data_IF_673133285195
#
_entry.id   IF_673133285195
#
_cell.length_a   1.000
_cell.length_b   1.000
_cell.length_c   1.000
_cell.angle_alpha   90.00
_cell.angle_beta   90.00
_cell.angle_gamma   90.00
#
_symmetry.space_group_name_H-M   'P 1'
#
loop_
_entity.id
_entity.type
_entity.pdbx_description
1 polymer ?
#
# COMPACT_ATOMS: atom_id res chain seq x y z
N UNK A 1 11.09 -25.05 -7.17
CA UNK A 1 10.34 -24.09 -6.06
C UNK A 1 9.78 -22.84 -7.10
N UNK A 2 8.18 -22.23 -6.33
CA UNK A 2 7.79 -21.63 -6.68
C UNK A 2 7.46 -20.15 -5.60
N UNK A 3 8.20 -19.07 -6.09
CA UNK A 3 7.81 -17.96 -5.20
C UNK A 3 6.61 -17.22 -5.60
N UNK A 4 6.01 -17.29 -4.37
CA UNK A 4 4.17 -16.47 -4.72
C UNK A 4 4.79 -15.06 -3.96
N UNK A 5 4.32 -13.84 -4.49
CA UNK A 5 4.06 -12.62 -3.47
C UNK A 5 2.51 -11.88 -3.92
N UNK A 6 2.26 -11.33 -2.71
CA UNK A 6 1.25 -10.46 -3.12
C UNK A 6 1.37 -9.28 -4.11
N UNK A 7 0.47 -8.79 -4.97
CA UNK A 7 0.69 -7.76 -5.70
C UNK A 7 0.08 -6.56 -4.93
N UNK A 8 -0.02 -6.32 -3.95
CA UNK A 8 -0.33 -4.60 -2.99
C UNK A 8 0.14 -4.76 -1.72
N UNK A 9 1.98 -5.59 -1.43
CA UNK A 9 2.32 -4.89 -0.66
C UNK A 9 3.60 -4.24 -0.95
N UNK A 10 3.82 -3.17 -0.03
CA UNK A 10 5.38 -2.29 0.04
C UNK A 10 6.39 -2.75 0.92
N UNK A 11 7.68 -3.69 0.44
CA UNK A 11 8.73 -3.48 1.22
C UNK A 11 10.23 -4.50 0.05
N UNK A 12 10.97 -4.48 0.59
CA UNK A 12 12.45 -4.74 0.22
C UNK A 12 12.99 -6.34 1.06
N UNK A 13 12.64 -7.33 -0.20
CA UNK A 13 13.28 -8.21 0.48
C UNK A 13 13.96 -9.21 -0.69
N UNK A 14 15.14 -9.74 0.16
CA UNK A 14 15.89 -10.82 -0.47
C UNK A 14 15.71 -11.95 -0.70
N UNK A 15 15.02 -12.36 -1.66
CA UNK A 15 14.19 -13.94 -1.99
C UNK A 15 15.17 -15.02 -2.02
N UNK A 16 16.81 -14.64 -2.41
CA UNK A 16 17.01 -15.86 -2.52
C UNK A 16 17.50 -16.62 -0.44
N UNK A 17 17.52 -15.81 -0.45
CA UNK A 17 17.57 -15.80 1.57
C UNK A 17 16.74 -16.23 2.22
N UNK A 18 15.45 -16.31 1.71
CA UNK A 18 14.46 -16.77 2.01
C UNK A 18 14.26 -17.98 0.93
N UNK A 19 14.72 -18.74 -0.06
CA UNK A 19 14.74 -19.95 -0.48
C UNK A 19 15.68 -20.28 0.02
N UNK A 20 16.83 -20.25 0.73
CA UNK A 20 17.86 -21.05 1.43
C UNK A 20 17.41 -21.80 2.73
N UNK A 21 16.50 -20.28 3.02
CA UNK A 21 15.83 -20.80 4.43
C UNK A 21 14.84 -21.76 4.10
N UNK A 22 14.32 -21.97 3.10
CA UNK A 22 13.02 -23.17 2.90
C UNK A 22 13.61 -24.55 2.14
N UNK A 23 15.12 -24.29 1.90
CA UNK A 23 15.75 -25.81 1.11
C UNK A 23 16.48 -26.11 2.25
N UNK A 24 17.23 -25.25 3.75
CA UNK A 24 17.44 -25.85 4.61
C UNK A 24 16.41 -26.23 5.53
N UNK A 25 15.13 -26.04 5.92
CA UNK A 25 14.17 -26.54 6.62
C UNK A 25 13.87 -27.78 6.30
N UNK A 26 14.36 -27.75 4.65
CA UNK A 26 13.34 -29.03 3.95
C UNK A 26 11.89 -28.79 3.91
N UNK A 27 11.74 -27.87 3.66
CA UNK A 27 9.95 -27.31 3.89
C UNK A 27 9.31 -27.59 2.80
N UNK A 28 7.81 -28.03 2.84
CA UNK A 28 6.90 -28.27 1.52
C UNK A 28 6.82 -26.65 1.61
N UNK A 29 6.33 -26.12 2.54
CA UNK A 29 6.04 -24.69 2.36
C UNK A 29 6.72 -23.65 3.32
N UNK A 30 7.25 -22.31 3.02
CA UNK A 30 7.53 -21.54 3.29
C UNK A 30 6.92 -19.89 3.55
N UNK A 31 6.38 -19.50 4.89
CA UNK A 31 5.92 -18.41 4.74
C UNK A 31 6.34 -17.11 5.30
N UNK A 32 6.95 -16.06 4.34
CA UNK A 32 7.39 -15.01 5.53
C UNK A 32 6.13 -14.34 6.08
N UNK A 33 6.49 -14.07 7.60
CA UNK A 33 6.42 -13.07 8.49
C UNK A 33 6.59 -12.45 9.49
N UNK A 34 5.89 -11.68 9.83
CA UNK A 34 6.54 -10.37 10.62
C UNK A 34 5.79 -10.17 11.89
N UNK A 35 6.51 -10.10 13.26
CA UNK A 35 5.81 -9.13 14.07
C UNK A 35 4.55 -8.13 13.72
N UNK A 36 3.26 -7.80 14.24
CA UNK A 36 2.59 -6.60 14.09
C UNK A 36 1.87 -6.41 15.22
N UNK A 37 1.32 -5.20 15.17
CA UNK A 37 0.68 -4.61 16.36
C UNK A 37 -0.42 -5.59 16.87
N UNK A 38 -0.64 -6.05 17.73
CA UNK A 38 -1.42 -6.60 18.36
C UNK A 38 -3.13 -6.26 18.10
N UNK A 39 -3.63 -5.16 17.80
CA UNK A 39 -4.72 -4.36 17.08
C UNK A 39 -4.70 -4.20 15.62
N UNK A 40 -3.51 -4.88 14.96
CA UNK A 40 -3.86 -4.76 13.91
C UNK A 40 -3.56 -6.41 13.36
N UNK A 41 -3.46 -7.24 14.21
CA UNK A 41 -3.32 -9.22 14.05
C UNK A 41 -4.44 -9.60 13.85
N UNK A 42 -5.99 -9.14 13.86
CA UNK A 42 -7.34 -9.64 12.96
C UNK A 42 -6.96 -9.08 11.81
N UNK A 43 -6.41 -8.32 11.10
CA UNK A 43 -6.39 -8.02 9.59
C UNK A 43 -5.98 -8.90 9.00
N UNK A 44 -4.82 -9.78 9.56
CA UNK A 44 -4.01 -10.45 8.63
C UNK A 44 -4.05 -11.99 8.76
N UNK A 45 -3.58 -13.18 8.42
CA UNK A 45 -3.14 -14.63 8.46
C UNK A 45 -2.17 -14.35 9.68
N UNK A 46 -2.47 -15.34 10.53
CA UNK A 46 -1.86 -15.11 11.72
C UNK A 46 -1.52 -16.61 12.09
N UNK A 47 -0.13 -16.78 12.53
CA UNK A 47 0.77 -17.78 12.90
C UNK A 47 1.28 -18.62 14.06
N UNK A 48 1.11 -19.44 14.56
CA UNK A 48 1.84 -19.99 15.65
C UNK A 48 2.86 -20.88 15.18
N UNK A 49 4.07 -20.86 15.65
CA UNK A 49 5.06 -21.53 15.46
C UNK A 49 5.59 -22.52 16.56
N UNK A 50 6.66 -23.08 16.75
CA UNK A 50 7.18 -23.60 17.80
C UNK A 50 8.80 -22.81 17.67
N UNK A 51 9.90 -23.48 18.35
CA UNK A 51 11.18 -23.27 18.70
C UNK A 51 11.82 -23.34 17.65
N UNK A 52 11.62 -24.17 16.69
CA UNK A 52 12.13 -24.17 15.47
C UNK A 52 11.81 -23.49 14.14
N UNK A 53 11.02 -22.45 14.37
CA UNK A 53 9.74 -21.89 13.32
C UNK A 53 8.90 -22.81 12.55
N UNK A 54 8.89 -23.92 12.84
CA UNK A 54 8.04 -24.60 12.17
C UNK A 54 6.37 -24.28 12.59
N UNK A 55 6.05 -24.14 11.73
CA UNK A 55 4.52 -23.70 11.81
C UNK A 55 3.72 -24.41 12.37
N UNK A 56 2.88 -24.37 13.28
CA UNK A 56 1.77 -25.17 14.09
C UNK A 56 0.62 -25.03 13.97
N UNK A 57 0.21 -23.53 13.58
CA UNK A 57 -1.19 -23.07 13.02
C UNK A 57 -1.34 -21.83 12.91
N UNK A 58 -2.48 -22.24 11.78
CA UNK A 58 -2.90 -20.88 10.88
C UNK A 58 -4.08 -20.46 10.92
N UNK A 59 -4.47 -19.23 11.41
CA UNK A 59 -5.98 -19.00 11.61
C UNK A 59 -5.62 -17.15 10.48
N UNK A 60 -6.64 -18.05 9.77
CA UNK A 60 -7.18 -16.35 8.66
C UNK A 60 -7.94 -15.66 9.12
N UNK A 61 -7.34 -14.43 9.54
CA UNK A 61 -8.53 -13.02 9.72
C UNK A 61 -8.93 -13.53 11.21
N UNK A 62 -8.29 -14.02 12.30
CA UNK A 62 -8.91 -14.41 13.14
C UNK A 62 -9.42 -13.04 14.51
N UNK A 63 -10.66 -13.09 14.77
CA UNK A 63 -11.26 -12.15 15.64
C UNK A 63 -10.61 -12.00 16.78
N UNK A 64 -9.80 -13.09 17.41
CA UNK A 64 -9.07 -12.76 18.83
C UNK A 64 -8.06 -13.71 18.37
N UNK A 65 -6.78 -13.04 17.92
CA UNK A 65 -5.49 -13.79 17.65
C UNK A 65 -4.44 -14.07 18.63
N UNK A 66 -3.88 -15.38 18.57
CA UNK A 66 -3.42 -16.13 19.78
C UNK A 66 -1.98 -15.56 19.45
N UNK A 67 -1.38 -15.17 18.87
CA UNK A 67 -0.04 -14.49 18.18
C UNK A 67 -0.47 -13.16 17.42
N UNK A 68 0.73 -12.56 17.10
CA UNK A 68 0.58 -11.47 16.21
C UNK A 68 1.63 -11.25 15.59
N UNK A 69 2.41 -12.77 14.85
CA UNK A 69 2.98 -12.97 13.83
C UNK A 69 2.35 -13.26 12.39
N UNK A 70 2.16 -12.03 11.99
CA UNK A 70 1.30 -12.00 10.71
C UNK A 70 2.09 -12.51 9.34
N UNK A 71 0.87 -13.01 8.15
CA UNK A 71 1.66 -13.57 6.87
C UNK A 71 1.66 -12.39 6.31
N UNK A 72 3.08 -12.53 5.57
CA UNK A 72 3.32 -11.30 4.29
C UNK A 72 2.85 -11.49 3.36
N UNK A 73 1.73 -12.58 2.80
CA UNK A 73 1.37 -13.18 1.57
C UNK A 73 2.58 -13.43 0.49
N UNK A 74 3.79 -13.85 1.29
CA UNK A 74 4.74 -14.13 0.47
C UNK A 74 5.29 -15.52 0.98
N UNK A 75 5.04 -16.21 0.14
CA UNK A 75 5.25 -17.94 0.48
C UNK A 75 6.19 -18.41 -0.99
N UNK A 76 7.11 -19.58 -0.16
CA UNK A 76 8.09 -20.39 -1.16
C UNK A 76 7.31 -21.66 -0.84
N UNK A 77 7.08 -22.27 -2.28
CA UNK A 77 6.59 -23.37 -1.90
C UNK A 77 7.43 -24.43 -2.55
N UNK A 78 7.72 -25.88 -2.22
CA UNK A 78 8.33 -27.35 -3.31
C UNK A 78 7.14 -27.35 -4.16
N UNK A 79 7.71 -27.41 -5.51
CA UNK A 79 6.55 -27.32 -6.80
C UNK A 79 5.74 -28.74 -6.62
N UNK A 80 6.23 -29.50 -6.50
CA UNK A 80 5.85 -30.76 -6.63
C UNK A 80 3.78 -31.22 -5.36
N UNK A 81 4.55 -30.61 -4.11
CA UNK A 81 3.54 -30.32 -3.22
C UNK A 81 2.62 -29.21 -3.51
N UNK A 82 2.85 -27.85 -4.04
CA UNK A 82 1.97 -26.68 -4.73
C UNK A 82 1.18 -27.52 -5.79
N UNK A 83 1.72 -28.09 -6.52
CA UNK A 83 0.79 -28.97 -8.13
C UNK A 83 -0.19 -29.37 -7.70
N UNK A 84 0.46 -30.59 -6.20
CA UNK A 84 -0.77 -30.78 -6.04
C UNK A 84 -1.77 -30.53 -5.46
N UNK A 85 -1.99 -29.49 -4.32
CA UNK A 85 -2.52 -28.89 -3.51
C UNK A 85 -3.80 -28.02 -4.38
N UNK A 86 -2.85 -27.33 -5.55
CA UNK A 86 -3.41 -26.54 -6.58
C UNK A 86 -4.87 -27.39 -7.21
N UNK A 87 -4.06 -28.64 -7.80
CA UNK A 87 -5.60 -29.55 -8.67
C UNK A 87 -6.05 -29.99 -7.98
N UNK A 88 -6.30 -30.49 -6.12
CA UNK A 88 -6.93 -30.93 -5.50
C UNK A 88 -8.31 -30.11 -5.40
N UNK A 89 -7.39 -28.70 -4.93
CA UNK A 89 -8.37 -27.53 -4.96
C UNK A 89 -9.15 -26.96 -5.79
N UNK A 90 -9.06 -27.35 -7.01
CA UNK A 90 -9.50 -27.00 -8.16
C UNK A 90 -10.86 -27.88 -8.29
N UNK A 91 -10.70 -29.09 -7.79
CA UNK A 91 -11.33 -29.80 -8.19
C UNK A 91 -12.79 -29.65 -7.13
N UNK A 92 -12.43 -29.00 -6.12
CA UNK A 92 -13.65 -28.80 -5.02
C UNK A 92 -14.35 -27.70 -5.20
N UNK A 93 -15.74 -27.66 -5.29
CA UNK A 93 -16.93 -26.62 -5.53
C UNK A 93 -16.73 -25.66 -4.42
N UNK A 94 -16.66 -26.52 -3.25
CA UNK A 94 -17.01 -25.70 -1.89
C UNK A 94 -15.07 -25.03 -1.99
N UNK A 95 -14.43 -24.52 -2.32
CA UNK A 95 -12.89 -23.67 -2.30
C UNK A 95 -13.56 -22.43 -2.77
N UNK A 96 -12.84 -21.84 -2.22
CA UNK A 96 -12.72 -20.00 -2.60
C UNK A 96 -11.36 -19.91 -3.62
N UNK A 97 -10.63 -20.81 -3.79
CA UNK A 97 -9.36 -21.00 -4.20
C UNK A 97 -7.99 -19.89 -3.81
N UNK A 98 -8.07 -20.03 -2.39
CA UNK A 98 -7.63 -18.89 -1.63
C UNK A 98 -6.43 -19.88 -1.07
N UNK A 99 -5.57 -18.92 -0.95
CA UNK A 99 -4.08 -20.12 0.09
C UNK A 99 -4.36 -19.95 0.82
N UNK A 100 -4.86 -18.58 1.81
CA UNK A 100 -5.17 -18.71 3.70
C UNK A 100 -5.83 -19.12 4.01
N UNK A 101 -7.33 -19.23 3.37
CA UNK A 101 -8.54 -20.44 3.53
C UNK A 101 -7.93 -21.60 2.90
N UNK A 102 -7.85 -22.17 1.92
CA UNK A 102 -7.88 -23.53 1.28
C UNK A 102 -6.70 -24.45 1.60
N UNK A 103 -5.81 -23.30 0.95
CA UNK A 103 -4.13 -24.82 0.22
C UNK A 103 -3.41 -24.95 1.48
N UNK A 104 -3.03 -23.38 2.40
CA UNK A 104 -2.00 -23.44 3.56
C UNK A 104 -3.01 -24.52 4.89
N UNK A 105 -4.02 -24.18 4.92
CA UNK A 105 -4.70 -25.09 6.04
C UNK A 105 -4.66 -26.17 5.59
N UNK A 106 -5.64 -26.74 4.65
CA UNK A 106 -5.06 -28.44 4.03
C UNK A 106 -3.40 -28.98 4.34
N UNK A 107 -2.97 -28.25 3.75
CA UNK A 107 -1.66 -28.56 3.78
C UNK A 107 -1.21 -28.82 5.68
N UNK A 108 -1.48 -27.73 6.45
CA UNK A 108 -1.07 -27.97 7.54
C UNK A 108 -1.99 -29.62 7.99
N UNK A 109 -3.26 -29.30 7.95
CA UNK A 109 -4.00 -30.62 8.47
C UNK A 109 -3.34 -32.10 7.55
N UNK A 110 -3.27 -31.81 6.80
CA UNK A 110 -2.28 -33.33 5.80
C UNK A 110 -0.66 -33.40 6.80
N UNK A 111 -0.38 -32.75 7.75
CA UNK A 111 1.16 -32.37 7.82
C UNK A 111 2.07 -32.46 7.07
N UNK A 112 1.98 -31.40 6.14
CA UNK A 112 3.15 -31.00 5.60
C UNK A 112 4.08 -30.02 6.38
N UNK A 113 5.51 -30.08 5.77
CA UNK A 113 6.45 -29.42 6.76
C UNK A 113 6.51 -27.87 5.97
N UNK A 114 6.08 -26.92 7.21
CA UNK A 114 5.80 -25.78 6.87
C UNK A 114 6.60 -25.01 7.95
N UNK A 115 7.25 -23.50 7.44
CA UNK A 115 8.42 -23.14 8.06
C UNK A 115 8.22 -21.78 7.88
N UNK A 116 7.95 -20.75 8.79
CA UNK A 116 8.49 -19.66 9.41
C UNK A 116 9.86 -18.62 8.74
N UNK A 117 9.55 -18.07 7.34
CA UNK A 117 10.77 -17.05 7.64
C UNK A 117 10.29 -15.75 8.23
N UNK A 118 10.80 -15.46 9.42
CA UNK A 118 10.53 -14.21 10.21
C UNK A 118 11.53 -13.05 9.04
N UNK A 119 10.40 -11.98 8.98
CA UNK A 119 11.55 -10.88 8.23
C UNK A 119 11.47 -9.79 8.92
N UNK A 120 12.57 -9.04 8.61
CA UNK A 120 13.09 -7.72 9.61
C UNK A 120 13.33 -6.44 8.61
N UNK A 121 12.32 -5.58 8.56
CA UNK A 121 12.56 -4.65 7.53
C UNK A 121 11.20 -3.84 7.12
N UNK A 122 11.19 -2.71 6.55
CA UNK A 122 9.63 -1.92 6.34
C UNK A 122 8.81 -3.24 5.86
N UNK A 123 7.95 -3.11 5.85
CA UNK A 123 6.55 -3.65 5.26
C UNK A 123 5.09 -3.37 5.47
N UNK A 124 4.25 -2.66 4.67
CA UNK A 124 2.89 -2.37 4.64
C UNK A 124 2.15 -3.02 3.47
N UNK A 125 0.98 -3.08 3.99
CA UNK A 125 -0.25 -3.96 2.95
C UNK A 125 -1.00 -2.53 2.95
N UNK A 126 -1.23 -2.21 1.64
CA UNK A 126 -1.72 -0.84 1.26
C UNK A 126 -3.21 -1.65 0.41
N UNK A 127 -3.70 -2.67 0.80
CA UNK A 127 -5.12 -3.15 0.41
C UNK A 127 -6.22 -2.07 0.75
N UNK A 128 -5.74 -1.05 1.35
CA UNK A 128 -6.79 0.00 2.16
C UNK A 128 -6.36 1.57 1.36
N UNK A 129 -7.31 2.44 1.64
CA UNK A 129 -6.81 3.95 1.17
C UNK A 129 -6.13 4.39 2.06
N UNK A 130 -6.18 4.34 3.59
CA UNK A 130 -5.67 4.95 4.83
C UNK A 130 -4.29 4.24 4.53
N UNK A 131 -3.76 2.82 4.21
CA UNK A 131 -2.48 2.29 4.26
C UNK A 131 -1.57 2.60 3.14
N UNK A 132 -2.56 3.17 1.94
CA UNK A 132 -2.16 3.44 1.02
C UNK A 132 -1.75 4.68 0.85
N UNK A 133 -2.49 5.71 1.79
CA UNK A 133 -1.68 7.32 2.46
C UNK A 133 -0.92 6.94 3.16
N UNK A 134 -0.73 6.57 4.48
CA UNK A 134 0.43 5.92 5.13
C UNK A 134 1.75 5.74 4.73
N UNK A 135 1.38 5.02 3.49
CA UNK A 135 2.69 4.00 3.05
C UNK A 135 3.09 5.37 2.31
N UNK A 136 2.76 6.46 1.61
CA UNK A 136 3.27 7.61 0.55
C UNK A 136 3.69 8.76 1.91
N UNK A 137 3.44 8.65 3.49
CA UNK A 137 3.60 9.43 4.02
C UNK A 137 5.33 9.43 4.41
N UNK A 138 4.69 7.77 4.89
CA UNK A 138 6.20 6.94 5.32
C UNK A 138 7.22 7.52 4.34
N UNK A 139 6.96 7.55 3.20
CA UNK A 139 8.38 8.10 2.06
C UNK A 139 8.74 9.22 2.49
N UNK A 140 8.32 10.03 3.31
CA UNK A 140 9.04 11.46 3.39
C UNK A 140 9.67 11.18 5.26
N UNK A 141 9.18 10.63 5.81
CA UNK A 141 9.20 10.22 7.04
C UNK A 141 10.84 10.03 7.20
N UNK A 142 11.68 10.52 7.62
CA UNK A 142 13.15 10.15 8.48
C UNK A 142 12.75 8.95 9.27
N UNK A 143 13.64 7.70 9.09
CA UNK A 143 13.56 6.62 9.73
C UNK A 143 13.08 5.36 9.17
N UNK A 144 11.73 5.98 8.44
CA UNK A 144 11.01 4.95 7.90
C UNK A 144 10.73 3.36 7.82
N UNK A 145 12.43 3.04 7.78
CA UNK A 145 12.86 1.72 7.15
C UNK A 145 12.59 1.83 5.42
N UNK A 146 12.09 2.12 5.17
CA UNK A 146 11.86 3.23 3.74
C UNK A 146 12.89 3.85 2.58
N UNK A 147 13.92 2.73 2.68
CA UNK A 147 14.75 3.95 1.61
C UNK A 147 14.92 3.21 0.30
N UNK A 148 13.99 4.44 -0.64
CA UNK A 148 14.45 4.02 -1.85
C UNK A 148 15.14 4.56 -2.54
N UNK A 149 15.73 5.05 -2.33
CA UNK A 149 16.99 5.69 -2.92
C UNK A 149 18.58 4.94 -2.33
N UNK A 150 18.37 3.82 -1.71
CA UNK A 150 19.82 2.97 -1.77
C UNK A 150 19.62 2.42 -2.93
N UNK A 151 21.46 3.49 -3.03
CA UNK A 151 22.19 3.13 -4.24
C UNK A 151 22.54 1.34 -4.61
N UNK A 152 22.87 0.80 -3.41
CA UNK A 152 23.32 -1.12 -3.44
C UNK A 152 22.29 -1.94 -3.75
N UNK A 153 21.05 -1.27 -3.65
CA UNK A 153 19.69 -2.02 -3.91
C UNK A 153 18.51 -1.52 -5.07
N UNK A 154 18.44 -0.85 -5.99
CA UNK A 154 17.71 -0.16 -6.73
C UNK A 154 16.93 -0.83 -6.90
N UNK A 155 15.52 -0.11 -6.80
CA UNK A 155 13.96 -0.31 -6.97
C UNK A 155 13.95 -0.11 -8.80
N UNK A 156 13.86 -1.10 -9.35
CA UNK A 156 13.54 -1.03 -11.31
C UNK A 156 12.21 -1.29 -11.10
N UNK A 157 11.49 0.10 -11.86
CA UNK A 157 10.18 0.48 -12.55
C UNK A 157 10.16 0.71 -13.59
N UNK A 158 9.21 1.01 -14.45
CA UNK A 158 8.92 1.53 -15.71
C UNK A 158 8.96 3.03 -15.57
N UNK A 159 10.16 3.12 -16.66
CA UNK A 159 10.98 4.68 -16.72
C UNK A 159 9.56 5.63 -17.15
N UNK A 160 9.20 6.11 -17.13
CA UNK A 160 8.21 7.66 -17.46
C UNK A 160 9.59 8.22 -18.66
N UNK A 161 9.01 8.63 -19.38
CA UNK A 161 9.89 9.73 -20.58
C UNK A 161 9.08 11.04 -19.93
N UNK A 162 9.66 11.92 -18.96
CA UNK A 162 9.25 13.50 -18.91
C UNK A 162 10.27 14.24 -18.39
N UNK A 163 10.12 15.46 -18.75
CA UNK A 163 11.11 16.77 -18.13
C UNK A 163 11.32 16.52 -17.16
N UNK A 164 12.50 17.18 -16.13
CA UNK A 164 12.62 17.33 -14.85
C UNK A 164 11.52 18.23 -14.52
N UNK A 165 11.31 18.20 -13.44
CA UNK A 165 10.03 18.63 -12.69
C UNK A 165 10.53 20.47 -12.92
N UNK A 166 9.94 21.50 -13.01
CA UNK A 166 9.57 22.98 -12.98
C UNK A 166 9.17 23.13 -11.64
N UNK A 167 9.62 24.51 -10.81
CA UNK A 167 9.65 24.77 -9.48
C UNK A 167 9.17 26.67 -9.87
N UNK A 168 7.68 26.84 -9.70
CA UNK A 168 8.36 28.46 -10.18
C UNK A 168 8.99 29.22 -9.32
N UNK A 169 8.91 30.55 -9.54
CA UNK A 169 9.45 31.35 -8.49
C UNK A 169 8.96 31.72 -7.52
N UNK A 170 7.67 31.74 -7.33
CA UNK A 170 6.58 31.85 -5.93
C UNK A 170 6.24 30.44 -5.46
N UNK A 171 6.73 29.09 -6.31
CA UNK A 171 6.78 27.89 -5.57
C UNK A 171 6.78 27.97 -4.13
N UNK A 172 6.59 27.35 -3.62
CA UNK A 172 6.77 26.47 -2.18
C UNK A 172 6.76 25.04 -1.92
N UNK A 173 7.92 24.08 -1.48
CA UNK A 173 8.04 22.97 -1.74
C UNK A 173 8.53 22.59 -0.43
N UNK A 174 7.96 21.83 0.53
CA UNK A 174 8.27 21.40 1.54
C UNK A 174 8.22 19.65 2.07
N UNK A 175 9.24 19.21 2.23
CA UNK A 175 8.79 17.96 2.93
C UNK A 175 8.17 16.90 1.87
N UNK A 176 8.05 17.28 0.42
CA UNK A 176 7.44 16.59 -0.22
C UNK A 176 8.50 16.13 -1.20
N UNK A 177 7.82 14.63 -2.05
CA UNK A 177 8.30 14.35 -3.37
C UNK A 177 8.28 14.68 -4.44
N UNK A 178 8.51 15.27 -5.10
CA UNK A 178 8.14 15.94 -6.34
C UNK A 178 8.84 14.97 -7.69
N UNK A 179 8.01 14.47 -8.69
CA UNK A 179 8.03 13.53 -9.82
C UNK A 179 8.69 14.40 -10.78
N UNK A 180 9.05 13.72 -12.02
CA UNK A 180 8.98 13.89 -13.04
C UNK A 180 8.09 14.66 -14.43
N UNK A 181 8.06 15.81 -14.69
CA UNK A 181 7.44 16.34 -15.40
C UNK A 181 5.91 17.32 -14.71
N UNK A 182 6.26 17.14 -13.27
CA UNK A 182 5.36 17.82 -12.38
C UNK A 182 5.83 19.92 -12.81
N UNK A 183 4.66 20.06 -12.43
CA UNK A 183 4.96 21.86 -12.34
C UNK A 183 4.46 22.42 -11.46
N UNK A 184 5.31 23.20 -10.59
CA UNK A 184 4.50 23.52 -9.25
C UNK A 184 4.88 24.95 -9.38
N UNK A 185 3.45 25.66 -8.87
CA UNK A 185 3.71 27.03 -8.88
C UNK A 185 3.23 27.64 -7.78
N UNK A 186 2.21 26.98 -7.53
CA UNK A 186 2.04 26.84 -5.34
C UNK A 186 2.92 26.27 -4.97
N UNK A 187 1.83 26.11 -4.09
CA UNK A 187 2.39 25.09 -2.26
C UNK A 187 2.52 24.19 -2.45
N UNK A 188 3.45 22.69 -2.17
CA UNK A 188 3.32 21.26 -1.70
C UNK A 188 3.91 21.36 -0.36
N UNK A 189 3.41 20.65 0.49
CA UNK A 189 3.78 20.47 2.18
C UNK A 189 3.90 18.84 2.55
N UNK A 190 4.61 18.31 3.06
CA UNK A 190 4.19 16.52 3.24
C UNK A 190 3.54 15.85 1.89
N UNK A 191 4.03 16.08 1.18
CA UNK A 191 3.26 15.53 -0.02
C UNK A 191 3.63 15.28 -1.16
N UNK A 192 2.98 14.03 -1.81
CA UNK A 192 3.82 13.28 -2.88
C UNK A 192 2.95 13.80 -4.31
N UNK A 193 3.85 14.41 -4.95
CA UNK A 193 3.16 14.72 -6.53
C UNK A 193 3.95 13.71 -7.33
N UNK A 194 3.04 12.73 -7.89
CA UNK A 194 3.69 11.73 -9.06
C UNK A 194 3.88 12.23 -10.43
N UNK A 195 4.13 11.98 -11.34
CA UNK A 195 4.54 12.54 -12.79
C UNK A 195 3.57 13.30 -13.56
N UNK A 196 4.14 14.21 -13.91
CA UNK A 196 3.33 15.27 -14.90
C UNK A 196 1.91 16.07 -13.74
N UNK A 197 2.06 16.30 -12.23
CA UNK A 197 1.03 16.94 -12.06
C UNK A 197 1.72 18.21 -11.93
N UNK A 198 0.32 19.25 -11.89
CA UNK A 198 0.29 20.53 -12.19
C UNK A 198 -0.71 21.28 -10.52
N UNK A 199 0.69 21.95 -10.04
CA UNK A 199 -0.38 22.74 -9.11
C UNK A 199 0.23 24.47 -9.33
N UNK A 200 -1.30 25.26 -10.01
CA UNK A 200 -1.23 26.08 -10.39
C UNK A 200 -0.59 27.35 -9.20
N UNK A 201 -0.89 28.81 -9.91
CA UNK A 201 -0.41 29.80 -8.43
C UNK A 201 -1.58 29.64 -7.88
N UNK A 202 -1.09 30.29 -6.48
CA UNK A 202 -1.62 30.42 -5.34
C UNK A 202 -2.64 29.11 -4.74
N UNK A 203 -2.37 27.94 -5.32
CA UNK A 203 -2.93 26.57 -5.45
C UNK A 203 -1.79 25.95 -3.85
N UNK A 204 -2.70 25.46 -3.32
CA UNK A 204 -2.18 24.63 -2.18
C UNK A 204 -2.54 22.98 -1.83
N UNK A 205 -1.50 22.22 -2.04
CA UNK A 205 -1.36 20.69 -1.15
C UNK A 205 -0.50 20.31 0.27
N UNK A 206 -1.44 20.10 0.87
CA UNK A 206 -0.77 19.74 2.08
C UNK A 206 -1.37 18.05 2.38
N UNK A 207 -0.36 17.19 3.17
CA UNK A 207 -0.26 15.72 3.73
C UNK A 207 -1.45 14.97 2.14
N UNK A 208 -0.74 15.26 1.21
CA UNK A 208 -2.30 14.78 0.14
C UNK A 208 -0.61 14.06 -1.01
N UNK A 209 -1.84 12.95 -1.75
CA UNK A 209 -1.02 12.39 -2.92
C UNK A 209 -1.95 12.76 -4.04
N UNK A 210 -0.92 13.37 -5.20
CA UNK A 210 -1.70 13.60 -6.74
C UNK A 210 -0.99 12.18 -7.51
N UNK A 211 -1.79 11.85 -7.93
CA UNK A 211 -1.61 10.61 -8.71
C UNK A 211 -1.12 11.07 -10.08
N UNK A 212 -0.72 10.32 -11.41
CA UNK A 212 -0.05 11.13 -12.51
C UNK A 212 -1.26 11.70 -13.36
N UNK A 213 -0.32 12.84 -13.21
CA UNK A 213 -1.26 14.16 -14.11
C UNK A 213 -2.37 14.44 -13.75
N UNK A 214 -2.32 14.56 -12.47
CA UNK A 214 -3.55 14.98 -11.45
C UNK A 214 -2.78 16.87 -11.65
N UNK A 215 -4.19 17.70 -11.57
CA UNK A 215 -4.29 19.06 -11.54
C UNK A 215 -4.75 19.99 -10.33
N UNK A 216 -4.20 20.95 -10.18
CA UNK A 216 -5.06 21.56 -9.10
C UNK A 216 -4.75 22.98 -9.49
N UNK A 217 -5.76 23.75 -9.67
CA UNK A 217 -5.97 24.83 -10.72
C UNK A 217 -5.73 25.55 -9.39
N UNK A 218 -5.69 27.10 -9.66
CA UNK A 218 -5.28 28.20 -9.39
C UNK A 218 -6.06 28.50 -8.02
N UNK A 219 -5.28 28.95 -6.93
CA UNK A 219 -6.05 29.11 -5.64
C UNK A 219 -7.11 27.72 -5.06
N UNK A 220 -6.65 26.86 -5.56
CA UNK A 220 -7.54 25.59 -4.91
C UNK A 220 -6.49 25.06 -3.26
N UNK A 221 -7.56 24.75 -2.99
CA UNK A 221 -6.45 23.76 -1.64
C UNK A 221 -6.93 22.48 -1.46
N UNK A 222 -6.19 21.22 -1.22
CA UNK A 222 -6.20 20.41 -1.38
C UNK A 222 -5.31 19.83 0.15
N UNK A 223 -6.12 19.28 0.99
CA UNK A 223 -5.54 18.30 2.06
C UNK A 223 -5.87 17.36 2.62
N UNK A 224 -5.14 16.49 3.19
CA UNK A 224 -5.56 15.07 3.45
C UNK A 224 -6.20 14.39 2.48
N UNK A 225 -5.37 14.27 1.20
CA UNK A 225 -6.02 13.55 -0.21
C UNK A 225 -5.46 12.40 -0.66
N UNK A 226 -6.37 11.96 -1.48
CA UNK A 226 -5.72 11.24 -2.61
C UNK A 226 -6.50 11.78 -4.18
N UNK A 227 -5.55 12.16 -4.56
CA UNK A 227 -6.13 13.14 -6.29
C UNK A 227 -5.96 11.97 -7.18
N UNK A 228 -6.73 11.26 -7.82
CA UNK A 228 -6.40 10.07 -8.75
C UNK A 228 -5.45 10.78 -9.97
N UNK A 229 -5.41 9.43 -10.96
CA UNK A 229 -4.95 9.67 -12.16
C UNK A 229 -5.51 10.76 -12.60
N UNK A 230 -5.13 11.94 -13.40
CA UNK A 230 -5.54 12.89 -14.08
C UNK A 230 -6.85 13.13 -13.88
N UNK A 231 -7.34 13.47 -12.33
CA UNK A 231 -7.91 14.17 -11.71
C UNK A 231 -7.89 15.66 -11.16
N UNK A 232 -8.55 16.33 -11.93
CA UNK A 232 -9.03 18.03 -11.47
C UNK A 232 -9.18 18.82 -10.70
N UNK A 233 -8.81 19.23 -9.60
CA UNK A 233 -9.35 20.13 -8.86
C UNK A 233 -9.61 21.81 -9.42
N UNK A 234 -10.56 22.39 -9.12
CA UNK A 234 -11.15 23.38 -10.60
C UNK A 234 -10.71 24.50 -9.26
N UNK A 235 -10.88 25.43 -9.94
CA UNK A 235 -10.43 27.13 -9.71
C UNK A 235 -10.98 27.23 -7.95
N UNK A 236 -10.40 27.52 -6.88
CA UNK A 236 -10.81 28.26 -5.37
C UNK A 236 -11.49 26.89 -4.85
N UNK A 237 -11.36 25.81 -5.38
CA UNK A 237 -12.18 24.64 -4.95
C UNK A 237 -11.34 24.11 -3.27
N UNK A 238 -12.09 23.31 -2.51
CA UNK A 238 -11.39 22.74 -1.61
C UNK A 238 -12.18 20.87 -1.37
N UNK A 239 -11.01 20.82 -1.18
CA UNK A 239 -10.99 18.92 -0.98
C UNK A 239 -9.81 18.10 0.00
N UNK A 240 -10.81 17.87 0.82
CA UNK A 240 -10.51 17.54 2.38
C UNK A 240 -10.32 18.20 2.93
N UNK A 241 -9.54 18.30 3.97
CA UNK A 241 -9.91 19.02 5.76
C UNK A 241 -8.51 18.16 6.37
N UNK A 242 -8.10 19.38 7.62
CA UNK A 242 -6.84 18.60 8.16
C UNK A 242 -8.00 17.91 9.51
N UNK A 243 -7.18 17.24 10.46
CA UNK A 243 -7.64 16.55 11.52
C UNK A 243 -8.66 16.93 12.26
N UNK A 244 -7.69 18.35 12.72
CA UNK A 244 -8.14 19.42 13.75
C UNK A 244 -9.97 20.34 13.19
N UNK A 245 -10.15 20.20 11.65
CA UNK A 245 -10.70 21.16 11.30
C UNK A 245 -12.53 20.44 11.28
N UNK A 246 -12.17 19.41 11.60
CA UNK A 246 -13.66 18.50 11.93
C UNK A 246 -13.47 17.49 12.94
N UNK A 247 -14.89 17.25 12.98
CA UNK A 247 -14.71 15.94 14.48
C UNK A 247 -14.37 14.83 13.83
N UNK A 248 -13.57 14.03 14.65
CA UNK A 248 -13.06 12.77 14.50
C UNK A 248 -13.78 12.11 13.97
N UNK A 249 -14.77 11.89 14.39
CA UNK A 249 -15.39 10.63 13.51
C UNK A 249 -16.26 11.02 12.42
N UNK A 250 -15.99 11.94 11.61
CA UNK A 250 -16.16 12.93 10.31
C UNK A 250 -15.34 12.73 9.51
N UNK A 251 -13.83 12.78 10.33
CA UNK A 251 -12.76 12.84 9.50
C UNK A 251 -12.32 11.50 8.82
N UNK A 252 -11.25 12.18 7.83
CA UNK A 252 -11.23 10.64 7.06
C UNK A 252 -10.33 10.90 5.55
N UNK A 253 -9.49 10.26 5.32
CA UNK A 253 -8.58 10.78 3.82
C UNK A 253 -9.53 10.98 2.77
N UNK A 254 -9.65 12.27 2.12
CA UNK A 254 -11.02 12.36 0.70
C UNK A 254 -9.99 11.63 -0.42
N UNK A 255 -11.01 11.27 -1.14
CA UNK A 255 -10.93 10.74 -2.33
C UNK A 255 -11.48 11.18 -3.49
N UNK A 256 -10.89 11.92 -4.34
CA UNK A 256 -11.06 11.96 -5.78
C UNK A 256 -10.20 11.07 -6.79
N UNK A 257 -11.50 10.16 -7.47
CA UNK A 257 -11.68 9.10 -8.23
C UNK A 257 -10.88 9.39 -9.84
N UNK A 258 -9.80 8.39 -10.25
CA UNK A 258 -9.07 8.79 -11.35
C UNK A 258 -10.03 9.02 -12.12
N UNK A 259 -10.17 10.22 -13.13
CA UNK A 259 -10.29 11.09 -14.28
C UNK A 259 -11.58 12.09 -13.80
N UNK A 260 -12.02 12.08 -12.20
CA UNK A 260 -12.81 12.88 -11.62
C UNK A 260 -12.21 14.41 -11.86
N UNK A 261 -13.45 15.25 -11.51
CA UNK A 261 -13.21 16.50 -11.41
C UNK A 261 -14.09 17.04 -10.18
N UNK A 262 -13.61 18.14 -9.71
CA UNK A 262 -14.23 18.95 -8.52
C UNK A 262 -14.29 20.57 -9.48
N UNK A 263 -15.70 20.78 -9.67
CA UNK A 263 -16.09 22.13 -10.44
C UNK A 263 -15.00 23.78 -9.51
N UNK A 264 -14.94 24.19 -10.17
CA UNK A 264 -14.68 25.72 -9.42
C UNK A 264 -15.40 25.94 -8.44
N UNK A 265 -14.68 26.71 -7.61
CA UNK A 265 -15.24 26.66 -5.91
C UNK A 265 -16.52 25.88 -5.06
N UNK A 266 -16.17 24.53 -5.62
CA UNK A 266 -16.72 23.54 -4.97
C UNK A 266 -15.57 23.10 -3.64
N UNK A 267 -16.66 22.50 -2.81
CA UNK A 267 -15.64 21.78 -1.57
C UNK A 267 -16.50 20.73 -1.49
N UNK A 268 -14.76 19.62 -1.89
CA UNK A 268 -15.69 18.21 -1.41
C UNK A 268 -14.64 17.86 0.07
N UNK A 269 -15.80 17.69 0.86
CA UNK A 269 -15.53 17.76 2.31
C UNK A 269 -14.28 16.35 2.82
N UNK A 270 -13.81 16.07 4.20
CA UNK A 270 -13.38 15.27 4.90
C UNK A 270 -14.19 14.18 4.57
N UNK A 271 -13.20 12.77 4.74
CA UNK A 271 -13.94 11.37 4.35
C UNK A 271 -14.86 11.19 3.50
N UNK A 272 -14.57 11.81 2.42
CA UNK A 272 -15.38 11.83 0.85
C UNK A 272 -14.66 11.02 -0.19
N UNK A 273 -15.77 10.43 -1.18
CA UNK A 273 -14.92 9.99 -2.44
C UNK A 273 -15.72 10.46 -3.61
N UNK A 274 -15.27 11.14 -3.89
CA UNK A 274 -15.69 11.04 -5.80
C UNK A 274 -15.24 10.65 -7.25
N UNK A 275 -16.63 10.10 -7.54
CA UNK A 275 -15.76 9.37 -8.68
C UNK A 275 -16.06 10.43 -9.98
N UNK A 276 -15.93 9.40 -10.99
CA UNK A 276 -15.68 10.31 -12.34
C UNK A 276 -17.01 10.54 -13.20
N UNK A 277 -17.79 10.07 -12.81
CA UNK A 277 -19.69 10.15 -13.21
C UNK A 277 -19.85 11.41 -12.00
N UNK A 278 -19.20 11.65 -11.20
CA UNK A 278 -19.87 13.15 -10.25
C UNK A 278 -20.27 12.42 -9.08
N UNK A 279 -20.45 10.78 -8.67
CA UNK A 279 -21.15 10.39 -7.56
C UNK A 279 -20.52 10.52 -5.80
N UNK A 280 -20.64 10.92 -5.39
CA UNK A 280 -20.20 11.30 -4.03
C UNK A 280 -21.03 10.01 -2.93
N UNK A 281 -19.83 9.62 -2.26
CA UNK A 281 -19.90 8.30 -1.48
C UNK A 281 -19.43 8.90 0.08
N UNK A 282 -19.47 8.79 1.22
CA UNK A 282 -19.00 8.52 2.70
C UNK A 282 -18.09 7.24 2.46
N UNK A 283 -16.96 7.71 2.99
CA UNK A 283 -15.89 6.49 3.02
C UNK A 283 -16.13 6.02 4.00
#
# INVERSE_FOLDING_TARGET
YVLILSGDHIYKMNYAKMLAHHKKAGADCTISVMEVPWEDAPRFGIMNVDENDTITEFEEKPAYPKSNLASMGIYVFTWKKLRQYLIEDESDEASSNDFGKNIIPKMLQNGEKMAAYRFSGYWKDVGTLDSLWDANMDMLATGSGLDLLEKDWPIYGRSVSAPPAYLGVNAHVEHSVVARGCTVEGEAENSVLSERCTVEEGASVQYSILMPGAVVKKDARVSYAIIGENGVVGEHAFVGAPPEAVPPEQWGITVLGPGAAVADDYVLPANRMRSVDGKETVR
#
